data_IF_854020355013
#
_entry.id   IF_854020355013
#
_cell.length_a   1.000
_cell.length_b   1.000
_cell.length_c   1.000
_cell.angle_alpha   90.00
_cell.angle_beta   90.00
_cell.angle_gamma   90.00
#
_symmetry.space_group_name_H-M   'P 1'
#
loop_
_entity.id
_entity.type
_entity.pdbx_description
1 polymer ?
#
# COMPACT_ATOMS: atom_id res chain seq x y z
N UNK A 1 21.76 -9.74 2.90
CA UNK A 1 20.09 -9.76 2.61
C UNK A 1 20.03 -8.77 1.32
N UNK A 2 19.51 -9.62 0.18
CA UNK A 2 19.17 -8.48 -0.65
C UNK A 2 17.75 -7.88 -0.83
N UNK A 3 18.39 -6.64 -0.42
CA UNK A 3 17.21 -5.68 0.13
C UNK A 3 16.29 -5.45 -0.86
N UNK A 4 17.05 -5.49 -2.53
CA UNK A 4 16.38 -5.21 -3.35
C UNK A 4 14.96 -5.88 -3.97
N UNK A 5 14.90 -7.23 -3.14
CA UNK A 5 13.71 -8.35 -3.29
C UNK A 5 12.92 -7.76 -2.35
N UNK A 6 13.18 -7.56 -1.11
CA UNK A 6 12.26 -7.18 -0.07
C UNK A 6 11.58 -6.31 -0.38
N UNK A 7 12.17 -4.89 -1.09
CA UNK A 7 11.64 -3.88 -1.25
C UNK A 7 10.80 -3.73 -2.45
N UNK A 8 10.89 -4.55 -3.56
CA UNK A 8 10.12 -4.79 -4.55
C UNK A 8 8.96 -5.59 -4.07
N UNK A 9 8.79 -6.29 -2.93
CA UNK A 9 7.47 -7.16 -2.78
C UNK A 9 6.69 -6.07 -1.44
N UNK A 10 7.78 -5.31 -0.62
CA UNK A 10 7.09 -4.47 -0.14
C UNK A 10 6.33 -3.04 -0.99
N UNK A 11 7.13 -2.54 -1.85
CA UNK A 11 6.61 -1.65 -2.88
C UNK A 11 5.64 -2.45 -3.30
N UNK A 12 5.08 -3.27 -3.98
CA UNK A 12 3.66 -4.32 -4.33
C UNK A 12 2.83 -4.02 -3.68
N UNK A 13 3.20 -4.82 -2.64
CA UNK A 13 2.07 -4.73 -1.53
C UNK A 13 1.05 -3.58 -1.36
N UNK A 14 2.75 -2.64 -0.93
CA UNK A 14 1.99 -1.26 -0.32
C UNK A 14 0.94 -0.70 -1.56
N UNK A 15 1.42 -0.70 -2.67
CA UNK A 15 0.44 -0.30 -3.99
C UNK A 15 -0.50 -0.69 -4.10
N UNK A 16 -0.43 -1.92 -3.91
CA UNK A 16 -1.98 -2.97 -4.09
C UNK A 16 -2.77 -2.70 -2.82
N UNK A 17 -3.23 -1.99 -2.09
CA UNK A 17 -3.75 -1.32 -0.63
C UNK A 17 -4.40 -0.15 -1.07
N UNK A 18 -4.16 0.37 -2.68
CA UNK A 18 -4.49 1.82 -2.88
C UNK A 18 -6.03 0.94 -3.79
N UNK A 19 -5.66 -0.52 -4.01
CA UNK A 19 -6.97 -0.90 -4.78
C UNK A 19 -8.15 -0.91 -3.78
N UNK A 20 -8.18 -1.58 -2.69
CA UNK A 20 -9.37 -1.65 -1.71
C UNK A 20 -9.77 -0.54 -1.25
N UNK A 21 -9.28 0.52 -1.05
CA UNK A 21 -9.01 1.87 -0.33
C UNK A 21 -9.54 2.46 -1.56
N UNK A 22 -9.54 2.46 -2.83
CA UNK A 22 -10.38 2.81 -3.98
C UNK A 22 -12.05 2.42 -4.17
N UNK A 23 -11.64 1.48 -3.75
CA UNK A 23 -13.21 0.12 -3.45
C UNK A 23 -13.77 1.23 -2.89
N UNK A 24 -13.54 0.94 -1.51
CA UNK A 24 -14.02 1.98 -0.43
C UNK A 24 -14.34 3.15 -0.76
N UNK A 25 -13.61 4.02 -1.05
CA UNK A 25 -13.90 5.66 -1.75
C UNK A 25 -15.11 5.21 -2.51
N UNK A 26 -15.30 4.70 -3.58
CA UNK A 26 -16.35 4.82 -4.48
C UNK A 26 -17.63 4.36 -4.14
N UNK A 27 -17.84 3.05 -3.27
CA UNK A 27 -19.12 3.28 -2.37
C UNK A 27 -19.13 3.92 -1.25
N UNK A 28 -18.55 4.73 -0.74
CA UNK A 28 -18.70 5.66 -0.10
C UNK A 28 -19.30 7.16 -0.58
N UNK A 29 -18.15 7.41 -1.94
CA UNK A 29 -19.11 8.24 -2.89
C UNK A 29 -20.47 8.16 -3.49
N UNK A 30 -20.82 6.76 -3.45
CA UNK A 30 -22.29 6.69 -4.32
C UNK A 30 -23.10 6.24 -3.19
N UNK A 31 -22.89 6.37 -1.78
CA UNK A 31 -23.61 6.83 -0.50
C UNK A 31 -24.26 7.71 -0.37
N UNK A 32 -25.40 8.22 -0.31
CA UNK A 32 -26.42 9.45 -0.28
C UNK A 32 -25.82 10.06 1.40
N UNK A 33 -25.71 9.24 2.05
CA UNK A 33 -25.39 9.44 3.62
C UNK A 33 -23.65 10.05 3.86
N UNK A 34 -22.59 10.12 3.05
CA UNK A 34 -21.80 10.23 3.26
C UNK A 34 -21.37 11.19 1.88
N UNK A 35 -21.27 10.90 0.80
CA UNK A 35 -20.94 11.93 -0.19
C UNK A 35 -19.80 12.04 -0.73
N UNK A 36 -19.47 12.56 -1.71
CA UNK A 36 -17.55 12.66 -2.73
C UNK A 36 -16.82 13.65 -1.26
N UNK A 37 -17.30 14.23 -0.62
CA UNK A 37 -16.72 15.05 0.34
C UNK A 37 -15.79 14.11 1.28
N UNK A 38 -16.92 13.47 1.73
CA UNK A 38 -16.57 12.41 2.79
C UNK A 38 -15.40 11.55 2.53
N UNK A 39 -16.17 10.92 1.29
CA UNK A 39 -15.09 9.86 0.68
C UNK A 39 -13.47 10.58 0.44
N UNK A 40 -13.14 11.20 -0.02
CA UNK A 40 -12.22 11.98 -0.69
C UNK A 40 -11.50 11.92 0.97
N UNK A 41 -12.29 12.61 1.34
CA UNK A 41 -11.21 12.99 3.04
C UNK A 41 -10.91 11.91 3.32
N UNK A 42 -11.47 10.56 3.60
CA UNK A 42 -11.57 10.22 4.50
C UNK A 42 -10.45 9.06 3.58
N UNK A 43 -10.24 8.55 2.58
CA UNK A 43 -9.67 7.40 1.80
C UNK A 43 -8.96 7.87 0.97
N UNK A 44 -8.61 8.97 0.27
CA UNK A 44 -7.81 9.32 -1.20
C UNK A 44 -6.69 9.73 -0.56
N UNK A 45 -6.29 10.11 0.78
CA UNK A 45 -5.21 10.52 1.52
C UNK A 45 -4.16 9.18 1.77
N UNK A 46 -5.31 8.40 2.44
CA UNK A 46 -4.40 6.90 2.32
C UNK A 46 -3.89 6.25 0.87
N UNK A 47 -5.07 6.14 0.28
CA UNK A 47 -5.11 5.53 -1.31
C UNK A 47 -3.40 6.34 -1.85
N UNK A 48 -3.55 7.56 -2.44
CA UNK A 48 -2.17 8.16 -2.94
C UNK A 48 -1.53 7.84 -1.88
N UNK A 49 -1.00 8.12 -0.88
CA UNK A 49 0.05 7.75 0.33
C UNK A 49 0.34 6.09 -0.17
N UNK A 50 -0.34 4.91 -0.09
CA UNK A 50 0.03 3.92 -0.54
C UNK A 50 0.86 3.84 -1.93
N UNK A 51 -0.25 4.50 -3.17
CA UNK A 51 0.61 4.15 -4.42
C UNK A 51 2.28 5.28 -4.38
N UNK A 52 2.25 6.58 -3.75
CA UNK A 52 3.44 6.81 -3.52
C UNK A 52 4.69 6.10 -2.79
N UNK A 53 4.21 5.39 -1.68
CA UNK A 53 5.12 4.82 -1.41
C UNK A 53 5.39 3.62 -2.12
N UNK A 54 4.50 3.09 -2.33
CA UNK A 54 4.87 1.32 -2.92
C UNK A 54 5.41 2.28 -4.14
N UNK A 55 5.23 2.90 -5.03
CA UNK A 55 6.18 3.29 -6.46
C UNK A 55 7.59 3.39 -6.30
N UNK A 56 8.06 4.57 -4.60
CA UNK A 56 8.98 4.58 -4.55
C UNK A 56 10.12 3.34 -4.14
N UNK A 57 9.46 2.65 -3.22
CA UNK A 57 9.99 1.56 -2.68
C UNK A 57 10.39 0.57 -4.05
N UNK A 58 9.27 0.43 -5.37
CA UNK A 58 9.18 -0.26 -6.48
C UNK A 58 10.60 0.26 -7.28
N UNK A 59 10.57 1.57 -7.13
CA UNK A 59 11.67 2.68 -7.84
C UNK A 59 13.04 2.64 -7.65
N UNK A 60 13.20 1.88 -6.36
CA UNK A 60 14.29 1.76 -5.22
C UNK A 60 15.00 0.54 -5.50
N UNK A 61 14.38 -0.33 -6.45
CA UNK A 61 14.46 -1.69 -6.23
C UNK A 61 14.97 -2.19 -7.90
N UNK A 62 15.77 -1.34 -8.11
CA UNK A 62 16.34 -1.26 -9.86
C UNK A 62 17.11 -2.52 -10.06
N UNK A 63 18.04 -3.15 -8.99
CA UNK A 63 19.23 -4.20 -9.36
C UNK A 63 18.64 -5.69 -9.27
N UNK A 64 16.84 -5.84 -8.62
CA UNK A 64 16.05 -6.86 -9.04
C UNK A 64 16.69 -7.84 -10.32
N UNK A 65 17.16 -8.60 -10.16
CA UNK A 65 17.33 -10.13 -10.93
C UNK A 65 15.84 -10.91 -10.81
N UNK A 66 14.86 -10.93 -11.60
CA UNK A 66 13.62 -11.73 -11.63
C UNK A 66 13.74 -13.31 -11.64
N UNK A 67 15.02 -13.40 -12.55
CA UNK A 67 15.85 -14.55 -12.74
C UNK A 67 15.82 -15.28 -11.67
N UNK A 68 15.91 -14.91 -10.75
CA UNK A 68 16.66 -15.54 -9.00
C UNK A 68 15.53 -15.89 -8.44
N UNK A 69 16.00 -17.41 -7.70
CA UNK A 69 14.89 -17.92 -6.57
C UNK A 69 14.98 -16.64 -5.39
N UNK A 70 13.63 -15.84 -4.94
CA UNK A 70 13.63 -15.77 -3.83
C UNK A 70 14.08 -16.72 -2.48
N UNK A 71 15.09 -16.53 -1.66
CA UNK A 71 15.51 -17.05 -0.42
C UNK A 71 14.37 -17.13 0.36
N UNK A 72 14.62 -17.98 1.33
CA UNK A 72 13.61 -17.88 2.42
C UNK A 72 13.51 -16.92 3.45
N UNK A 73 14.67 -16.49 3.71
CA UNK A 73 15.32 -15.14 4.25
C UNK A 73 14.51 -13.96 3.94
N UNK A 74 14.69 -13.93 2.63
CA UNK A 74 13.79 -12.29 2.07
C UNK A 74 12.63 -12.65 2.12
N UNK A 75 11.71 -14.09 1.65
CA UNK A 75 10.23 -14.16 1.57
C UNK A 75 9.82 -13.78 3.43
N UNK A 76 10.60 -14.37 4.32
CA UNK A 76 10.19 -14.11 5.71
C UNK A 76 10.68 -12.84 6.18
N UNK A 77 11.63 -11.79 5.80
CA UNK A 77 11.28 -10.57 5.69
C UNK A 77 10.76 -9.56 5.43
N UNK A 78 10.19 -10.16 4.12
CA UNK A 78 8.99 -9.06 2.94
C UNK A 78 7.87 -9.28 3.85
N UNK A 79 7.64 -10.97 4.32
CA UNK A 79 6.18 -10.71 5.26
C UNK A 79 6.19 -10.29 6.48
N UNK A 80 7.18 -10.16 7.53
CA UNK A 80 7.35 -9.34 8.33
C UNK A 80 7.68 -8.30 8.34
N UNK A 81 8.11 -7.51 7.32
CA UNK A 81 8.45 -6.00 7.05
C UNK A 81 6.58 -5.35 6.21
N UNK A 82 6.36 -6.01 5.75
CA UNK A 82 5.35 -5.56 5.17
C UNK A 82 4.05 -4.97 5.83
N UNK A 83 3.26 -5.93 7.33
CA UNK A 83 2.65 -5.59 7.81
C UNK A 83 2.94 -4.10 8.69
N UNK A 84 3.44 -3.45 8.85
CA UNK A 84 4.23 -2.56 8.86
C UNK A 84 2.90 -0.81 8.66
N UNK A 85 4.01 -0.83 7.02
CA UNK A 85 3.19 0.13 5.66
C UNK A 85 2.20 0.08 6.12
N UNK A 86 1.40 -1.10 5.70
CA UNK A 86 0.12 -1.89 5.54
C UNK A 86 -1.00 -1.49 6.22
N UNK A 87 -0.49 -1.67 7.58
CA UNK A 87 -1.34 -1.05 8.83
C UNK A 87 -1.09 0.52 8.89
N UNK A 88 0.19 1.36 9.05
CA UNK A 88 -0.06 2.32 9.07
C UNK A 88 -0.55 3.07 8.23
N UNK A 89 -1.22 2.91 7.03
CA UNK A 89 -1.54 3.48 5.62
C UNK A 89 -2.91 3.22 5.89
N UNK A 90 -3.54 1.78 6.35
CA UNK A 90 -4.31 1.25 6.57
C UNK A 90 -5.47 2.22 7.44
N UNK A 91 -4.58 2.41 8.45
CA UNK A 91 -5.01 3.32 9.69
C UNK A 91 -6.00 4.74 9.84
N UNK A 92 -5.10 5.00 8.29
CA UNK A 92 -5.19 6.82 8.12
C UNK A 92 -7.14 6.57 8.06
N UNK A 93 -8.02 6.17 7.49
CA UNK A 93 -9.15 6.50 7.24
C UNK A 93 -10.24 6.52 8.04
N UNK A 94 -9.41 6.25 9.26
CA UNK A 94 -9.74 5.84 10.91
C UNK A 94 -9.88 7.20 11.92
N UNK A 95 -8.63 7.60 11.07
CA UNK A 95 -8.73 9.38 11.89
C UNK A 95 -8.81 10.43 11.11
N UNK A 96 -9.53 10.19 9.51
CA UNK A 96 -9.93 11.57 9.02
C UNK A 96 -11.46 11.08 8.41
N UNK A 97 -12.06 9.74 8.90
CA UNK A 97 -13.55 9.31 8.61
C UNK A 97 -14.37 10.50 9.72
N UNK A 98 -13.91 10.56 11.02
CA UNK A 98 -14.32 10.92 12.20
C UNK A 98 -15.36 9.52 12.81
#
# INVERSE_FOLDING_TARGET
>A
MRWDVVGLVLGWTIRLIALPLLFVFAYSALTDSEGVEYAAKTYLPSAVLSLVLGQSLVSLSKNYDSSSRVRDREAFASVALGWIPVVAVGAIPYWLGG
#
